data_IF_990587368731
#
_entry.id   IF_990587368731
#
_cell.length_a   1.000
_cell.length_b   1.000
_cell.length_c   1.000
_cell.angle_alpha   90.00
_cell.angle_beta   90.00
_cell.angle_gamma   90.00
#
_symmetry.space_group_name_H-M   'P 1'
#
loop_
_entity.id
_entity.type
_entity.pdbx_description
1 polymer ?
#
# COMPACT_ATOMS: atom_id res chain seq x y z
N UNK A 1 8.09 -8.54 -17.07
CA UNK A 1 8.98 -9.71 -17.27
C UNK A 1 8.42 -10.96 -16.30
N UNK A 2 7.19 -11.78 -16.51
CA UNK A 2 7.32 -13.44 -15.68
C UNK A 2 8.38 -13.62 -15.12
N UNK A 3 9.08 -14.02 -13.71
CA UNK A 3 10.37 -15.46 -13.63
C UNK A 3 9.19 -16.34 -14.17
N UNK A 4 9.43 -17.33 -15.09
CA UNK A 4 9.83 -18.69 -15.54
C UNK A 4 10.31 -19.10 -14.37
N UNK A 5 9.69 -19.49 -13.29
CA UNK A 5 10.26 -20.97 -13.08
C UNK A 5 10.62 -22.35 -13.55
N UNK A 6 11.63 -22.90 -13.69
CA UNK A 6 11.52 -23.77 -14.91
C UNK A 6 11.23 -25.04 -14.30
N UNK A 7 10.11 -25.62 -15.26
CA UNK A 7 9.16 -27.03 -15.03
C UNK A 7 8.14 -26.71 -14.30
N UNK A 8 7.73 -25.47 -14.18
CA UNK A 8 5.87 -25.74 -13.47
C UNK A 8 5.19 -24.47 -14.67
N UNK A 9 4.27 -25.48 -15.15
CA UNK A 9 3.40 -25.39 -16.00
C UNK A 9 2.38 -23.59 -15.64
N UNK A 10 2.29 -22.79 -16.29
CA UNK A 10 1.71 -21.39 -15.65
C UNK A 10 0.37 -22.30 -15.46
N UNK A 11 -0.88 -22.82 -15.90
CA UNK A 11 -1.76 -23.38 -15.27
C UNK A 11 -1.77 -23.82 -13.87
N UNK A 12 -0.67 -24.57 -13.60
CA UNK A 12 -0.43 -25.13 -12.01
C UNK A 12 -0.34 -23.72 -11.13
N UNK A 13 0.44 -22.77 -12.00
CA UNK A 13 0.66 -21.69 -10.82
C UNK A 13 -0.71 -20.76 -10.49
N UNK A 14 -1.62 -20.41 -11.61
CA UNK A 14 -2.97 -19.81 -11.73
C UNK A 14 -3.34 -21.04 -10.96
N UNK A 15 -3.39 -22.19 -10.77
CA UNK A 15 -4.52 -23.00 -10.02
C UNK A 15 -3.67 -22.84 -8.56
N UNK A 16 -2.62 -22.73 -8.14
CA UNK A 16 -2.06 -22.57 -6.50
C UNK A 16 -2.43 -21.37 -6.09
N UNK A 17 -2.38 -19.83 -7.30
CA UNK A 17 -2.69 -18.84 -6.58
C UNK A 17 -4.28 -18.34 -6.18
N UNK A 18 -4.97 -19.43 -6.88
CA UNK A 18 -6.38 -19.35 -6.99
C UNK A 18 -7.04 -20.54 -5.29
N UNK A 19 -6.12 -20.95 -4.80
CA UNK A 19 -5.82 -22.12 -3.74
C UNK A 19 -6.18 -21.06 -2.08
N UNK A 20 -6.84 -21.63 -1.06
CA UNK A 20 -7.78 -20.75 -0.53
C UNK A 20 -6.19 -20.42 0.50
N UNK A 21 -5.36 -20.91 0.88
CA UNK A 21 -3.89 -20.90 1.23
C UNK A 21 -2.87 -20.11 0.98
N UNK A 22 -3.21 -19.79 -0.37
CA UNK A 22 -2.48 -18.65 -1.28
C UNK A 22 -3.64 -17.30 -0.86
N UNK A 23 -4.44 -17.13 -1.10
CA UNK A 23 -5.61 -16.43 -0.71
C UNK A 23 -5.36 -15.19 0.86
N UNK A 24 -5.45 -16.11 1.58
CA UNK A 24 -5.33 -16.02 3.21
C UNK A 24 -4.02 -15.67 3.39
N UNK A 25 -2.70 -15.87 2.30
CA UNK A 25 -1.58 -15.22 2.77
C UNK A 25 -1.27 -13.96 2.22
N UNK A 26 -2.01 -13.56 0.78
CA UNK A 26 -2.30 -12.43 0.15
C UNK A 26 -2.81 -11.35 1.02
N UNK A 27 -3.98 -11.81 1.58
CA UNK A 27 -4.43 -11.27 2.45
C UNK A 27 -4.14 -10.54 3.79
N UNK A 28 -3.33 -11.47 4.52
CA UNK A 28 -2.73 -11.06 5.55
C UNK A 28 -1.57 -10.17 5.29
N UNK A 29 -0.46 -10.96 4.47
CA UNK A 29 0.42 -9.81 3.55
C UNK A 29 -0.40 -8.41 3.62
N UNK A 30 -1.36 -8.26 3.01
CA UNK A 30 -1.92 -6.86 2.39
C UNK A 30 -2.24 -5.81 3.34
N UNK A 31 -2.95 -6.62 4.84
CA UNK A 31 -3.05 -6.53 6.09
C UNK A 31 -1.53 -5.42 5.74
N UNK A 32 -1.00 -6.39 6.69
CA UNK A 32 0.32 -6.13 7.39
C UNK A 32 0.72 -4.79 6.46
N UNK A 33 0.94 -4.53 4.90
CA UNK A 33 1.15 -3.29 4.49
C UNK A 33 0.38 -2.35 4.57
N UNK A 34 -1.27 -2.54 4.69
CA UNK A 34 -1.98 -1.30 5.04
C UNK A 34 -1.92 -1.01 6.59
N UNK A 35 -1.48 -1.66 7.15
CA UNK A 35 -1.29 -1.47 8.77
C UNK A 35 0.11 -0.54 9.05
N UNK A 36 1.09 -1.23 8.75
CA UNK A 36 2.36 -0.29 8.13
C UNK A 36 2.24 1.33 7.41
N UNK A 37 1.52 1.24 6.62
CA UNK A 37 1.10 2.43 5.48
C UNK A 37 0.74 3.27 6.27
N UNK A 38 -0.18 2.82 7.10
CA UNK A 38 -1.31 3.81 7.81
C UNK A 38 -0.73 4.06 9.36
N UNK A 39 0.04 3.23 10.04
CA UNK A 39 1.22 4.12 10.58
C UNK A 39 2.49 4.80 10.18
N UNK A 40 3.05 5.01 9.12
CA UNK A 40 3.72 5.82 8.90
C UNK A 40 3.07 6.66 7.59
N UNK A 41 1.92 6.87 7.93
CA UNK A 41 0.76 8.16 6.66
C UNK A 41 0.63 9.61 7.80
N UNK A 42 1.25 10.46 7.38
CA UNK A 42 1.19 11.60 8.37
C UNK A 42 -0.38 12.21 9.05
N UNK A 43 -0.62 12.16 10.06
CA UNK A 43 -1.78 12.86 10.83
C UNK A 43 -1.63 14.06 11.26
N UNK A 44 -2.29 14.98 10.95
CA UNK A 44 -2.72 16.43 11.62
C UNK A 44 -2.83 16.69 12.94
N UNK A 45 -1.72 17.58 13.38
CA UNK A 45 -1.70 17.14 14.83
C UNK A 45 -1.63 18.96 15.21
N UNK A 46 -2.37 19.56 15.79
CA UNK A 46 -2.28 21.04 16.10
C UNK A 46 -1.46 21.25 17.17
N UNK A 47 -0.81 20.06 18.08
CA UNK A 47 -0.02 20.25 19.25
C UNK A 47 1.55 20.10 19.08
N UNK A 48 1.82 19.58 17.34
CA UNK A 48 3.00 19.69 17.41
C UNK A 48 3.82 20.39 16.80
N UNK A 49 4.89 21.29 17.81
CA UNK A 49 5.52 22.72 17.00
C UNK A 49 6.00 23.16 15.97
N UNK A 50 5.96 21.90 15.07
CA UNK A 50 6.27 22.28 13.36
C UNK A 50 4.82 22.27 12.65
N UNK A 51 3.60 21.93 13.50
CA UNK A 51 2.54 22.40 13.00
C UNK A 51 2.21 24.00 13.22
N UNK A 52 1.82 24.71 11.63
CA UNK A 52 1.65 26.01 11.52
C UNK A 52 0.52 26.35 11.67
N UNK A 53 -0.71 25.52 11.40
CA UNK A 53 -2.12 25.36 11.14
C UNK A 53 -2.87 25.05 12.63
N UNK A 54 -4.08 25.81 12.60
CA UNK A 54 -4.98 25.30 13.61
C UNK A 54 -5.84 24.49 13.05
N UNK A 55 -6.01 23.90 12.35
CA UNK A 55 -6.84 22.79 11.91
C UNK A 55 -6.85 22.38 10.35
N UNK A 56 -6.52 21.32 10.17
CA UNK A 56 -6.27 20.83 8.58
C UNK A 56 -6.87 21.28 7.68
N UNK A 57 -6.19 21.71 6.71
CA UNK A 57 -6.64 22.69 5.45
C UNK A 57 -7.55 21.81 4.52
N UNK A 58 -7.94 20.27 4.89
CA UNK A 58 -9.15 19.73 4.16
C UNK A 58 -9.36 18.67 4.86
N UNK A 59 -11.33 18.55 5.33
CA UNK A 59 -11.34 16.95 5.98
C UNK A 59 -10.54 17.13 7.18
N UNK A 60 -11.05 15.84 7.92
CA UNK A 60 -10.73 16.05 9.28
C UNK A 60 -9.31 14.88 9.14
N UNK A 61 -8.95 15.14 10.57
CA UNK A 61 -7.28 14.85 10.97
C UNK A 61 -7.23 13.33 10.82
N UNK A 62 -6.32 13.04 9.94
CA UNK A 62 -6.35 11.30 9.52
C UNK A 62 -6.99 10.67 8.13
N UNK A 63 -8.14 11.48 7.86
CA UNK A 63 -8.46 11.09 6.14
C UNK A 63 -7.77 10.62 5.22
N UNK A 64 -6.59 10.69 5.22
CA UNK A 64 -5.90 10.11 4.34
C UNK A 64 -5.25 8.97 4.59
N UNK A 65 -4.95 8.51 5.79
CA UNK A 65 -4.47 7.41 6.86
C UNK A 65 -5.76 6.50 6.82
N UNK A 66 -6.91 7.13 6.66
CA UNK A 66 -8.25 6.03 7.22
C UNK A 66 -8.43 5.68 5.80
N UNK A 67 -8.61 6.52 4.51
CA UNK A 67 -8.39 5.96 3.65
C UNK A 67 -7.39 5.05 2.60
N UNK A 68 -6.44 4.29 3.46
CA UNK A 68 -6.01 3.40 3.22
C UNK A 68 -6.53 2.05 3.01
N UNK A 69 -6.83 1.63 1.79
CA UNK A 69 -7.79 0.15 1.91
C UNK A 69 -7.41 -0.93 1.00
N UNK A 70 -7.91 -2.37 1.53
CA UNK A 70 -6.97 -3.42 0.71
C UNK A 70 -8.70 -3.54 0.12
N UNK A 71 -8.25 -3.28 -1.44
CA UNK A 71 -9.00 -4.20 -3.05
C UNK A 71 -8.12 -5.17 -3.17
N UNK A 72 -9.71 -5.73 -2.89
CA UNK A 72 -9.33 -7.21 -3.74
C UNK A 72 -10.14 -7.48 -5.27
N UNK A 73 -9.60 -7.87 -6.01
CA UNK A 73 -10.43 -8.15 -7.41
C UNK A 73 -10.11 -9.22 -8.53
N UNK A 74 -10.32 -9.13 -9.77
CA UNK A 74 -9.94 -9.94 -10.58
C UNK A 74 -9.67 -9.61 -11.75
N UNK A 75 -8.53 -9.89 -12.64
CA UNK A 75 -8.22 -9.10 -13.62
C UNK A 75 -7.87 -10.71 -14.59
N UNK A 76 -7.97 -10.24 -16.03
CA UNK A 76 -6.93 -10.71 -17.39
C UNK A 76 -5.92 -11.78 -16.69
N UNK A 77 -5.53 -11.57 -15.83
CA UNK A 77 -4.28 -12.37 -15.23
C UNK A 77 -4.48 -12.94 -13.87
N UNK A 78 -5.64 -13.10 -13.29
CA UNK A 78 -6.35 -13.53 -12.02
C UNK A 78 -6.84 -13.00 -10.79
N UNK A 79 -7.05 -13.44 -9.78
CA UNK A 79 -7.51 -12.69 -9.21
C UNK A 79 -6.11 -11.80 -8.09
N UNK A 80 -6.48 -10.90 -7.79
CA UNK A 80 -5.43 -9.63 -7.28
C UNK A 80 -5.87 -9.41 -6.08
N UNK A 81 -4.72 -8.61 -5.10
CA UNK A 81 -5.16 -8.06 -3.76
C UNK A 81 -3.97 -6.73 -3.81
N UNK A 82 -4.31 -5.78 -3.72
CA UNK A 82 -3.87 -4.53 -3.32
C UNK A 82 -4.20 -3.93 -2.90
N UNK A 83 -3.23 -3.03 -2.17
CA UNK A 83 -3.18 -1.97 -1.02
C UNK A 83 -3.28 -0.24 -1.44
N UNK A 84 -4.49 0.43 -1.80
CA UNK A 84 -4.76 1.55 -2.49
C UNK A 84 -4.84 3.04 -1.67
N UNK A 85 -4.95 4.00 -1.65
CA UNK A 85 -6.16 5.48 -1.15
C UNK A 85 -7.19 5.73 -1.97
N UNK A 86 -8.00 6.16 -0.85
CA UNK A 86 -9.08 6.27 -1.98
C UNK A 86 -9.34 7.83 -1.30
N UNK A 87 -8.48 8.80 -1.06
CA UNK A 87 -8.45 10.02 -0.24
C UNK A 87 -8.06 10.43 -2.26
N UNK A 88 -8.49 11.64 -2.05
CA UNK A 88 -8.26 12.81 -3.38
C UNK A 88 -6.98 13.39 -3.30
N UNK A 89 -6.52 13.57 -1.89
CA UNK A 89 -4.87 14.69 -1.55
C UNK A 89 -3.98 13.49 -1.58
N UNK A 90 -4.11 11.97 -1.93
CA UNK A 90 -3.16 10.86 -2.07
C UNK A 90 -1.95 11.33 -3.15
N UNK A 91 -2.43 11.78 -4.19
CA UNK A 91 -1.41 12.47 -4.61
C UNK A 91 0.08 13.30 -4.21
N UNK A 92 -0.75 14.39 -3.66
CA UNK A 92 0.25 15.07 -2.90
C UNK A 92 0.77 14.35 -2.02
N UNK A 93 0.47 13.39 -1.22
CA UNK A 93 0.98 13.43 0.01
C UNK A 93 1.93 11.94 0.16
N UNK A 94 1.60 10.68 -1.03
CA UNK A 94 2.28 9.40 -1.88
C UNK A 94 3.68 10.10 -2.22
N UNK A 95 3.29 11.45 -3.26
CA UNK A 95 4.66 11.22 -4.21
C UNK A 95 5.37 13.03 -3.64
N UNK A 96 4.54 13.60 -2.59
CA UNK A 96 5.45 14.67 -2.07
C UNK A 96 5.75 16.10 -3.03
N UNK A 97 6.20 17.04 -3.04
CA UNK A 97 6.82 17.51 -4.11
C UNK A 97 8.20 16.94 -4.30
N UNK A 98 8.76 17.56 -5.52
CA UNK A 98 10.11 17.51 -5.52
C UNK A 98 11.36 17.00 -4.75
N UNK A 99 10.99 18.64 -3.46
CA UNK A 99 11.89 18.67 -2.90
C UNK A 99 11.78 17.92 -1.60
N UNK A 100 10.80 17.07 -1.16
CA UNK A 100 10.32 16.31 0.29
C UNK A 100 10.17 14.43 -0.22
N UNK A 101 10.98 13.95 -0.75
CA UNK A 101 10.57 12.22 -1.16
C UNK A 101 10.77 11.60 -0.01
N UNK A 102 11.40 11.81 1.16
CA UNK A 102 11.83 11.30 2.37
C UNK A 102 10.40 11.23 3.00
N UNK A 103 9.04 12.22 2.97
CA UNK A 103 7.63 12.50 3.41
C UNK A 103 6.64 11.62 2.81
N UNK A 104 7.22 11.02 1.77
CA UNK A 104 6.01 9.96 0.87
C UNK A 104 5.89 8.13 1.87
N UNK A 105 4.81 8.29 2.35
CA UNK A 105 4.47 7.19 3.43
C UNK A 105 4.27 5.64 2.16
N UNK A 106 4.11 6.37 0.64
CA UNK A 106 4.15 5.03 -0.22
C UNK A 106 5.31 4.45 -0.45
N UNK A 107 6.40 5.28 -0.33
CA UNK A 107 7.77 5.14 -0.70
C UNK A 107 8.51 4.09 0.25
N UNK A 108 8.13 4.68 1.82
CA UNK A 108 8.61 3.81 3.03
C UNK A 108 7.97 2.37 2.76
N UNK A 109 6.67 2.48 2.53
CA UNK A 109 5.90 0.86 2.45
C UNK A 109 6.72 -0.05 1.30
N UNK A 110 7.00 0.79 0.36
CA UNK A 110 7.50 0.58 -0.84
C UNK A 110 9.25 -0.60 -0.44
N UNK A 111 9.33 0.49 0.00
CA UNK A 111 11.35 0.32 0.69
C UNK A 111 10.70 -0.92 1.62
N UNK A 112 10.08 -0.84 2.75
CA UNK A 112 9.99 -2.22 3.59
C UNK A 112 9.38 -3.98 3.22
N UNK A 113 8.69 -3.66 2.40
CA UNK A 113 7.98 -4.65 1.64
C UNK A 113 8.67 -4.99 0.07
N UNK A 114 9.15 -4.39 -0.45
CA UNK A 114 9.76 -4.61 -1.70
C UNK A 114 10.85 -5.54 -2.05
N UNK A 115 11.92 -5.29 -1.15
CA UNK A 115 13.19 -5.62 -0.78
C UNK A 115 13.10 -7.14 -0.19
N UNK A 116 12.02 -8.11 0.15
CA UNK A 116 11.35 -8.94 0.82
C UNK A 116 11.08 -10.40 -0.32
N UNK A 117 11.41 -10.26 -1.65
CA UNK A 117 10.79 -11.02 -2.71
C UNK A 117 12.06 -11.45 -4.25
N UNK A 118 13.73 -10.97 -3.55
CA UNK A 118 14.63 -11.49 -4.41
C UNK A 118 15.40 -12.10 -3.30
N UNK A 119 15.01 -13.36 -4.09
CA UNK A 119 16.07 -14.72 -3.36
C UNK A 119 15.26 -15.46 -3.87
#
# INVERSE_FOLDING_TARGET
MTRKVPGIKQSEIDKVIRGPKVKAAMMNKAVKVQDYWKSVSPVFDPTDPKEHRKNPEHGAAGDYRDSIVVEVGKDAQGPFVKVKTTDFKRFWIEFGTKTMPKRAPRLKTLARFAKRGST
#
